data_IF_650619695915
#
_entry.id   IF_650619695915
#
_cell.length_a   1.000
_cell.length_b   1.000
_cell.length_c   1.000
_cell.angle_alpha   90.00
_cell.angle_beta   90.00
_cell.angle_gamma   90.00
#
_symmetry.space_group_name_H-M   'P 1'
#
loop_
_entity.id
_entity.type
_entity.pdbx_description
1 polymer ?
#
# COMPACT_ATOMS: atom_id res chain seq x y z
N UNK A 1 -7.56 1.39 29.39
CA UNK A 1 -6.87 2.02 27.71
C UNK A 1 -7.30 3.11 27.20
N UNK A 2 -6.32 4.22 26.44
CA UNK A 2 -6.61 4.53 25.49
C UNK A 2 -7.58 4.27 24.55
N UNK A 3 -8.14 5.13 24.01
CA UNK A 3 -9.41 5.22 23.13
C UNK A 3 -8.34 4.55 21.82
N UNK A 4 -9.31 3.70 20.85
CA UNK A 4 -8.17 3.88 19.66
C UNK A 4 -8.50 5.20 18.94
N UNK A 5 -7.69 5.04 18.09
CA UNK A 5 -7.46 6.18 16.94
C UNK A 5 -7.57 5.86 15.92
N UNK A 6 -7.98 6.47 14.84
CA UNK A 6 -7.99 6.28 13.54
C UNK A 6 -6.02 6.67 12.98
N UNK A 7 -6.34 5.88 11.58
CA UNK A 7 -5.34 6.04 10.80
C UNK A 7 -4.95 6.21 9.75
N UNK A 8 -4.58 7.55 9.12
CA UNK A 8 -4.65 7.96 8.04
C UNK A 8 -3.46 8.33 7.10
N UNK A 9 -3.10 7.32 6.01
CA UNK A 9 -2.44 7.47 4.97
C UNK A 9 -3.22 8.08 3.85
N UNK A 10 -1.73 8.77 2.96
CA UNK A 10 -2.23 9.13 1.25
C UNK A 10 -1.78 8.23 0.46
N UNK A 11 -2.64 7.56 -0.76
CA UNK A 11 -1.74 6.92 -1.65
C UNK A 11 -1.80 8.40 -2.62
N UNK A 12 -0.67 8.48 -3.29
CA UNK A 12 -0.44 9.55 -4.10
C UNK A 12 -0.37 8.29 -5.65
N UNK A 13 -1.57 8.62 -6.25
CA UNK A 13 -1.76 8.39 -7.49
C UNK A 13 -1.41 9.85 -8.62
N UNK A 14 -0.47 9.90 -8.61
CA UNK A 14 0.02 10.92 -10.11
C UNK A 14 -1.04 12.58 -9.71
N UNK A 15 -1.17 12.61 -10.19
CA UNK A 15 -2.42 13.75 -10.34
C UNK A 15 -3.79 13.61 -9.44
N UNK A 16 -4.21 12.39 -9.29
CA UNK A 16 -5.79 12.17 -8.45
C UNK A 16 -6.08 10.50 -8.95
N UNK A 17 -6.88 10.28 -7.88
CA UNK A 17 -7.61 8.64 -8.16
C UNK A 17 -7.97 8.24 -9.43
N UNK A 18 -9.46 9.57 -9.83
CA UNK A 18 -9.52 9.39 -11.64
C UNK A 18 -8.26 9.56 -12.33
N UNK A 19 -8.64 8.71 -13.49
CA UNK A 19 -7.59 8.59 -14.58
C UNK A 19 -7.08 10.22 -15.41
N UNK A 20 -8.32 10.84 -15.16
CA UNK A 20 -8.88 12.35 -15.93
C UNK A 20 -7.99 13.28 -15.33
N UNK A 21 -7.55 13.24 -13.79
CA UNK A 21 -7.25 14.28 -12.37
C UNK A 21 -6.73 15.26 -13.35
N UNK A 22 -5.56 14.70 -14.22
CA UNK A 22 -4.28 15.52 -14.72
C UNK A 22 -4.88 16.70 -15.65
N UNK A 23 -5.98 16.19 -16.09
CA UNK A 23 -6.58 17.21 -16.66
C UNK A 23 -7.50 18.36 -16.11
N UNK A 24 -7.58 18.29 -14.48
CA UNK A 24 -8.16 19.29 -14.23
C UNK A 24 -7.54 20.85 -14.04
N UNK A 25 -8.20 21.85 -14.29
CA UNK A 25 -7.63 22.97 -14.69
C UNK A 25 -6.80 23.57 -13.86
N UNK A 26 -6.51 22.71 -12.25
CA UNK A 26 -5.58 22.64 -11.16
C UNK A 26 -4.04 22.09 -11.17
N UNK A 27 -4.57 21.20 -12.20
CA UNK A 27 -3.23 20.17 -12.49
C UNK A 27 -2.30 20.44 -13.03
N UNK A 28 -0.81 20.25 -12.55
CA UNK A 28 0.15 20.38 -13.55
C UNK A 28 0.05 18.83 -14.36
N UNK A 29 0.52 18.82 -15.87
CA UNK A 29 0.40 17.59 -16.40
C UNK A 29 1.78 17.16 -16.25
N UNK A 30 2.91 17.69 -15.67
CA UNK A 30 4.44 17.35 -15.69
C UNK A 30 4.56 16.62 -13.81
N UNK A 31 3.48 17.04 -13.44
CA UNK A 31 3.32 16.13 -12.05
C UNK A 31 3.98 14.91 -11.62
N UNK A 32 3.68 14.25 -12.46
CA UNK A 32 3.95 12.81 -12.63
C UNK A 32 5.21 12.30 -12.63
N UNK A 33 6.10 13.09 -12.99
CA UNK A 33 7.75 13.08 -13.20
C UNK A 33 8.35 14.09 -12.16
N UNK A 34 7.89 14.73 -11.51
CA UNK A 34 7.92 16.40 -10.76
C UNK A 34 7.86 15.88 -9.08
N UNK A 35 9.46 15.47 -8.54
CA UNK A 35 9.24 15.31 -6.90
C UNK A 35 9.12 15.67 -6.27
N UNK A 36 8.84 17.10 -6.52
CA UNK A 36 8.83 18.22 -5.77
C UNK A 36 6.95 17.95 -5.52
N UNK A 37 5.86 17.59 -6.39
CA UNK A 37 4.93 16.89 -6.40
C UNK A 37 5.02 16.15 -5.39
N UNK A 38 5.33 15.17 -4.76
CA UNK A 38 5.57 14.04 -3.95
C UNK A 38 5.93 14.94 -2.48
N UNK A 39 6.90 15.94 -2.35
CA UNK A 39 6.92 16.45 -1.43
C UNK A 39 5.99 17.27 -0.76
N UNK A 40 5.76 18.09 -1.82
CA UNK A 40 4.22 18.97 -1.29
C UNK A 40 3.16 18.55 -1.02
N UNK A 41 2.79 17.13 -1.49
CA UNK A 41 2.11 16.11 -1.08
C UNK A 41 2.29 15.72 0.54
N UNK A 42 3.02 15.22 0.76
CA UNK A 42 3.77 14.89 1.91
C UNK A 42 3.36 16.35 2.69
N UNK A 43 4.23 17.29 2.91
CA UNK A 43 3.84 18.19 3.47
C UNK A 43 2.78 18.40 4.01
N UNK A 44 1.88 18.87 2.95
CA UNK A 44 0.31 18.33 3.34
C UNK A 44 -0.24 17.38 4.87
N UNK A 45 -0.09 16.01 3.63
CA UNK A 45 -0.08 15.40 4.91
C UNK A 45 0.24 15.14 5.93
N UNK A 46 1.54 15.58 6.28
CA UNK A 46 2.19 15.88 7.43
C UNK A 46 1.48 16.52 8.59
N UNK A 47 1.33 17.82 8.05
CA UNK A 47 0.31 19.24 8.33
C UNK A 47 -1.25 18.49 9.18
N UNK A 48 -1.88 17.25 8.35
CA UNK A 48 -2.59 16.89 8.53
C UNK A 48 -2.23 15.41 9.84
N UNK A 49 -1.09 15.35 10.16
CA UNK A 49 -0.90 14.84 10.94
C UNK A 49 -1.29 12.92 10.57
N UNK A 50 -1.22 12.70 9.00
CA UNK A 50 -1.20 11.58 8.52
C UNK A 50 -0.05 10.70 8.91
N UNK A 51 -0.49 9.12 9.16
CA UNK A 51 0.22 8.27 9.29
C UNK A 51 1.46 8.22 8.68
N UNK A 52 1.31 7.94 6.88
CA UNK A 52 2.23 7.94 6.24
C UNK A 52 1.93 8.24 4.47
N UNK A 53 2.45 8.33 3.51
CA UNK A 53 2.51 8.99 1.95
C UNK A 53 2.62 7.09 1.97
N UNK A 54 1.92 7.02 0.74
CA UNK A 54 1.70 5.42 0.37
C UNK A 54 2.57 5.53 -1.17
N UNK A 55 3.16 5.11 -1.93
CA UNK A 55 3.74 4.95 -3.47
C UNK A 55 3.51 3.48 -3.77
N UNK A 56 2.22 3.17 -4.61
CA UNK A 56 2.63 2.10 -5.86
C UNK A 56 3.21 2.01 -6.74
N UNK A 57 3.91 0.87 -7.12
CA UNK A 57 4.38 1.19 -8.17
C UNK A 57 4.18 -0.31 -9.09
N UNK A 58 4.57 -0.24 -10.05
CA UNK A 58 4.51 -1.13 -11.29
C UNK A 58 5.96 -0.71 -11.90
N UNK A 59 7.15 -1.79 -12.25
CA UNK A 59 8.17 -1.77 -12.89
C UNK A 59 7.74 -1.89 -14.45
N UNK A 60 6.98 -1.39 -14.82
CA UNK A 60 7.09 -1.82 -16.53
C UNK A 60 6.07 0.09 -17.15
N UNK A 61 6.30 -0.07 -18.28
CA UNK A 61 5.70 1.32 -19.11
C UNK A 61 4.13 1.00 -19.53
N UNK A 62 3.36 1.67 -19.20
CA UNK A 62 2.11 1.68 -18.84
C UNK A 62 1.51 1.43 -20.52
N UNK A 63 0.46 0.86 -20.76
CA UNK A 63 -0.14 0.35 -22.02
C UNK A 63 -0.85 1.54 -22.17
N UNK A 64 -1.57 2.43 -22.05
CA UNK A 64 -2.00 3.80 -22.70
C UNK A 64 -1.73 4.64 -21.56
N UNK A 65 -0.36 5.56 -21.72
CA UNK A 65 0.22 6.72 -21.66
C UNK A 65 -0.04 7.83 -22.22
N UNK A 66 -0.75 7.62 -23.20
CA UNK A 66 -1.58 8.65 -23.84
C UNK A 66 -2.86 8.90 -23.34
N UNK A 67 -3.66 9.00 -22.35
CA UNK A 67 -4.60 8.65 -21.52
C UNK A 67 -4.57 9.23 -20.74
N UNK A 68 -3.31 8.46 -19.60
CA UNK A 68 -3.25 9.15 -17.84
C UNK A 68 -1.70 9.10 -17.84
N UNK A 69 -1.37 9.99 -17.04
CA UNK A 69 0.29 9.50 -15.99
C UNK A 69 0.12 8.50 -15.37
N UNK A 70 1.39 7.56 -15.49
CA UNK A 70 2.20 6.36 -15.44
C UNK A 70 2.80 6.95 -14.10
N UNK A 71 3.18 5.89 -13.60
CA UNK A 71 4.09 5.43 -12.15
C UNK A 71 5.79 5.75 -12.66
N UNK A 72 5.89 6.84 -13.46
CA UNK A 72 7.16 7.34 -13.63
C UNK A 72 8.64 7.62 -13.28
N UNK A 73 8.37 7.65 -11.40
CA UNK A 73 9.88 7.41 -10.34
C UNK A 73 9.70 6.35 -10.00
N UNK A 74 11.14 5.93 -9.68
CA UNK A 74 11.23 4.91 -8.26
C UNK A 74 11.09 5.54 -7.00
N UNK A 75 10.14 4.21 -6.30
CA UNK A 75 9.42 5.07 -5.42
C UNK A 75 10.48 5.29 -4.19
N UNK A 76 12.02 4.53 -3.75
CA UNK A 76 12.44 4.86 -2.66
C UNK A 76 13.53 6.02 -3.56
N UNK A 77 13.69 5.82 -4.36
CA UNK A 77 14.45 7.85 -4.83
C UNK A 77 13.43 9.25 -4.62
N UNK A 78 11.84 8.99 -4.70
CA UNK A 78 11.12 9.94 -4.09
C UNK A 78 10.70 10.22 -2.33
N UNK A 79 10.64 8.65 -1.92
CA UNK A 79 10.87 8.71 -0.89
C UNK A 79 12.13 9.29 0.58
N UNK A 80 13.09 9.08 -0.59
CA UNK A 80 14.09 10.33 0.02
C UNK A 80 14.14 11.22 0.44
N UNK A 81 13.67 12.04 -0.78
CA UNK A 81 13.18 13.49 -1.03
C UNK A 81 12.10 13.67 0.11
N UNK A 82 11.31 13.18 0.47
CA UNK A 82 10.29 13.07 1.04
C UNK A 82 10.77 13.17 2.79
N UNK A 83 11.68 12.23 3.15
CA UNK A 83 12.32 12.01 4.04
C UNK A 83 12.82 12.85 4.71
N UNK A 84 13.56 13.89 3.72
CA UNK A 84 14.64 14.91 3.97
C UNK A 84 13.30 16.51 3.83
N UNK A 85 12.25 16.10 3.49
CA UNK A 85 11.15 17.73 3.78
C UNK A 85 9.88 16.86 4.95
N UNK A 86 10.39 16.01 5.38
CA UNK A 86 9.45 15.81 6.40
C UNK A 86 9.99 15.46 7.73
N UNK A 87 9.75 15.68 8.92
CA UNK A 87 10.10 14.72 10.44
C UNK A 87 9.26 13.68 10.53
N UNK A 88 7.91 13.69 10.60
CA UNK A 88 7.10 12.72 11.03
C UNK A 88 6.11 11.72 10.37
N UNK A 89 6.05 11.88 9.32
CA UNK A 89 5.43 10.99 8.26
C UNK A 89 5.83 9.75 7.75
N UNK A 90 5.44 9.01 7.81
CA UNK A 90 5.89 7.47 7.44
C UNK A 90 5.69 7.36 5.93
N UNK A 91 6.81 6.93 5.03
CA UNK A 91 7.48 6.36 4.05
C UNK A 91 7.00 4.94 3.05
N UNK A 92 5.64 4.63 2.74
CA UNK A 92 5.46 3.60 2.60
C UNK A 92 5.84 3.66 1.52
N UNK A 93 6.99 2.44 0.84
CA UNK A 93 7.32 2.00 -0.89
C UNK A 93 7.16 1.09 -1.45
N UNK A 94 6.26 0.76 -2.77
CA UNK A 94 5.92 -0.24 -3.04
C UNK A 94 7.20 -1.18 -3.72
N UNK A 95 7.61 -2.18 -3.45
CA UNK A 95 8.73 -3.10 -4.41
C UNK A 95 8.33 -4.21 -4.62
N UNK A 96 8.74 -4.88 -5.75
CA UNK A 96 8.19 -6.42 -6.38
C UNK A 96 9.21 -7.10 -5.87
N UNK A 97 8.79 -8.03 -5.12
CA UNK A 97 9.44 -9.68 -4.47
C UNK A 97 9.92 -10.05 -5.69
N UNK A 98 9.59 -10.27 -7.08
CA UNK A 98 9.51 -10.95 -8.32
C UNK A 98 11.05 -10.58 -9.32
N UNK A 99 11.13 -9.49 -8.79
CA UNK A 99 12.04 -8.72 -9.89
C UNK A 99 12.99 -7.89 -9.23
N UNK A 100 13.37 -8.03 -7.87
CA UNK A 100 13.95 -7.47 -7.26
C UNK A 100 14.97 -8.79 -6.63
N UNK A 101 16.54 -8.38 -6.38
CA UNK A 101 17.36 -9.11 -5.66
C UNK A 101 17.03 -9.19 -4.11
N UNK A 102 17.03 -9.72 -2.79
CA UNK A 102 16.22 -9.69 -1.97
C UNK A 102 17.62 -9.06 -1.33
N UNK A 103 18.84 -9.30 -0.89
CA UNK A 103 19.90 -8.17 -0.65
C UNK A 103 19.86 -6.58 -0.52
N UNK A 104 19.52 -6.68 -2.28
CA UNK A 104 19.44 -5.25 -2.58
C UNK A 104 18.72 -4.40 -2.10
N UNK A 105 17.42 -5.09 -2.29
CA UNK A 105 15.57 -4.54 -1.35
C UNK A 105 16.10 -4.22 -0.18
N UNK A 106 16.90 -5.17 1.04
CA UNK A 106 17.04 -4.88 2.25
C UNK A 106 17.90 -4.13 2.39
N UNK A 107 18.54 -3.66 1.87
CA UNK A 107 19.92 -2.92 1.85
C UNK A 107 19.47 -1.19 2.01
N UNK A 108 18.28 -1.14 0.41
CA UNK A 108 18.15 0.30 -0.04
C UNK A 108 16.78 0.57 0.80
N UNK A 109 15.77 -0.38 2.08
CA UNK A 109 15.03 -0.07 2.31
C UNK A 109 15.35 0.28 4.00
N UNK A 110 16.60 -0.38 4.43
CA UNK A 110 16.99 0.07 5.57
C UNK A 110 17.81 1.14 5.45
N UNK A 111 18.61 1.67 4.60
CA UNK A 111 19.45 2.79 4.28
C UNK A 111 17.96 4.10 4.29
N UNK A 112 17.27 3.63 3.58
CA UNK A 112 16.31 4.84 3.43
C UNK A 112 15.40 4.80 5.23
N UNK A 113 15.36 3.58 6.02
CA UNK A 113 15.15 3.82 7.38
C UNK A 113 15.65 4.12 8.04
N UNK A 114 17.31 4.26 8.36
CA UNK A 114 18.01 4.92 8.72
C UNK A 114 18.24 6.40 8.68
N UNK A 115 17.91 6.80 7.30
CA UNK A 115 18.09 8.17 6.72
C UNK A 115 16.48 9.01 7.14
N UNK A 116 15.35 8.39 7.25
CA UNK A 116 14.37 9.04 8.04
C UNK A 116 14.08 8.95 9.46
N UNK A 117 14.71 8.06 9.81
CA UNK A 117 14.66 7.62 11.24
C UNK A 117 13.98 6.68 11.88
N UNK A 118 13.57 5.63 11.39
CA UNK A 118 12.64 4.98 11.29
C UNK A 118 10.90 5.21 11.41
N UNK A 119 10.73 5.57 10.02
CA UNK A 119 9.68 5.78 8.90
C UNK A 119 9.33 4.96 7.66
N UNK A 120 9.95 4.06 7.57
CA UNK A 120 10.04 3.36 6.22
C UNK A 120 9.03 2.61 6.12
N UNK A 121 7.79 2.04 5.78
CA UNK A 121 7.37 0.77 5.14
C UNK A 121 6.86 0.41 3.87
N UNK A 122 7.79 -1.16 3.74
CA UNK A 122 7.71 -1.63 2.47
C UNK A 122 6.74 -2.64 1.99
N UNK A 123 5.73 -1.74 0.76
CA UNK A 123 4.72 -2.72 0.22
C UNK A 123 5.20 -3.68 -0.24
N UNK A 124 5.02 -4.93 0.23
CA UNK A 124 5.32 -6.68 -0.87
C UNK A 124 4.09 -6.64 -1.64
N UNK A 125 4.85 -6.52 -2.64
CA UNK A 125 4.28 -7.17 -4.56
C UNK A 125 4.53 -8.43 -4.90
N UNK A 126 3.84 -8.97 -5.52
CA UNK A 126 4.08 -10.53 -6.64
C UNK A 126 4.50 -9.95 -7.84
N UNK A 127 4.02 -8.55 -8.25
CA UNK A 127 3.68 -8.31 -9.63
C UNK A 127 2.93 -8.99 -10.37
N UNK A 128 1.45 -8.35 -11.29
CA UNK A 128 0.43 -9.17 -11.92
C UNK A 128 0.88 -8.60 -13.25
N UNK A 129 1.64 -7.69 -13.28
CA UNK A 129 1.64 -7.52 -14.57
C UNK A 129 2.54 -7.77 -15.78
N UNK A 130 1.92 -8.57 -16.45
CA UNK A 130 2.57 -9.24 -17.64
C UNK A 130 3.56 -8.64 -18.18
N UNK A 131 3.61 -7.26 -18.87
CA UNK A 131 4.42 -6.65 -19.42
C UNK A 131 5.65 -6.18 -18.79
N UNK A 132 5.27 -6.24 -17.14
CA UNK A 132 6.96 -6.06 -16.52
C UNK A 132 7.96 -7.40 -16.55
N UNK A 133 7.50 -8.22 -16.60
CA UNK A 133 8.33 -9.44 -16.93
C UNK A 133 9.16 -9.24 -17.92
N UNK A 134 8.98 -9.02 -19.46
CA UNK A 134 9.90 -8.39 -20.76
C UNK A 134 10.55 -7.73 -20.24
N UNK A 135 10.79 -6.87 -19.35
CA UNK A 135 11.87 -5.56 -18.44
C UNK A 135 13.11 -6.63 -18.04
N UNK A 136 12.40 -7.63 -17.48
CA UNK A 136 13.37 -8.49 -16.82
C UNK A 136 14.09 -9.42 -16.80
N UNK A 137 13.74 -9.75 -18.28
CA UNK A 137 14.60 -10.89 -19.13
C UNK A 137 13.69 -12.42 -19.62
N UNK A 138 12.66 -12.05 -18.57
CA UNK A 138 11.66 -13.21 -19.38
C UNK A 138 10.49 -12.67 -20.03
N UNK A 139 9.71 -13.66 -20.66
CA UNK A 139 8.67 -13.06 -21.73
C UNK A 139 6.96 -12.98 -20.64
N UNK A 140 7.32 -14.09 -19.93
CA UNK A 140 6.24 -13.88 -18.70
C UNK A 140 6.23 -14.03 -17.64
N UNK A 141 5.26 -13.84 -16.44
CA UNK A 141 5.26 -14.32 -15.26
C UNK A 141 4.94 -15.35 -14.66
N UNK A 142 5.88 -15.85 -13.98
CA UNK A 142 5.40 -17.36 -12.98
C UNK A 142 4.59 -17.35 -12.42
N UNK A 143 3.93 -18.85 -13.01
CA UNK A 143 2.49 -19.12 -12.12
C UNK A 143 2.52 -18.27 -10.60
N UNK A 144 0.90 -18.06 -10.62
CA UNK A 144 0.54 -17.39 -9.47
C UNK A 144 0.90 -18.08 -8.08
N UNK A 145 0.92 -19.35 -7.82
CA UNK A 145 1.62 -20.42 -6.85
C UNK A 145 2.99 -19.56 -6.64
N UNK A 146 3.47 -19.75 -7.30
CA UNK A 146 5.21 -20.05 -7.87
C UNK A 146 5.44 -18.64 -7.17
N UNK A 147 5.08 -17.67 -7.30
CA UNK A 147 5.12 -15.91 -7.04
C UNK A 147 4.77 -15.93 -5.74
N UNK A 148 4.11 -16.00 -5.08
CA UNK A 148 3.51 -16.35 -3.71
C UNK A 148 4.08 -17.17 -2.73
N UNK A 149 4.86 -18.56 -3.47
CA UNK A 149 5.74 -19.25 -2.65
C UNK A 149 7.35 -18.11 -2.80
N UNK A 150 7.57 -17.86 -3.53
CA UNK A 150 8.82 -16.97 -3.82
C UNK A 150 9.04 -15.70 -3.00
N UNK A 151 8.02 -14.67 -3.14
CA UNK A 151 7.58 -14.17 -2.02
C UNK A 151 7.16 -14.52 -0.26
N UNK A 152 7.06 -15.12 -0.38
CA UNK A 152 6.74 -15.98 1.20
C UNK A 152 8.40 -15.98 1.48
N UNK A 153 9.38 -16.52 0.90
CA UNK A 153 10.89 -16.82 1.08
C UNK A 153 11.57 -15.17 0.92
N UNK A 154 11.27 -14.78 0.17
CA UNK A 154 11.91 -13.18 -0.01
C UNK A 154 11.69 -12.51 1.02
N UNK A 155 10.22 -12.32 1.80
CA UNK A 155 10.11 -11.63 3.08
C UNK A 155 10.62 -12.12 4.09
N UNK A 156 10.87 -13.35 4.48
CA UNK A 156 12.01 -14.38 5.25
C UNK A 156 13.10 -14.10 5.67
N UNK A 157 13.41 -13.47 3.89
CA UNK A 157 15.34 -13.47 3.83
C UNK A 157 15.59 -11.93 4.23
N UNK A 158 14.59 -11.09 3.57
CA UNK A 158 14.50 -9.81 4.16
C UNK A 158 14.65 -9.26 5.05
N UNK A 159 13.52 -9.77 5.63
CA UNK A 159 13.42 -9.53 7.24
C UNK A 159 14.73 -10.24 8.44
N UNK A 160 15.42 -11.37 7.71
CA UNK A 160 16.78 -12.06 8.00
C UNK A 160 17.34 -10.97 8.20
N UNK A 161 17.95 -10.74 7.06
CA UNK A 161 18.53 -9.19 6.71
C UNK A 161 18.64 -7.93 7.81
N UNK A 162 17.79 -7.48 7.89
CA UNK A 162 17.28 -6.91 8.75
C UNK A 162 17.38 -6.88 10.38
N UNK A 163 17.63 -8.22 10.87
CA UNK A 163 17.88 -8.77 12.27
C UNK A 163 19.52 -8.94 12.10
N UNK A 164 20.17 -9.06 11.03
CA UNK A 164 21.66 -9.86 10.89
C UNK A 164 22.53 -8.59 12.04
N UNK A 165 22.23 -7.62 13.15
CA UNK A 165 22.84 -6.97 13.79
C UNK A 165 22.11 -6.46 14.89
N UNK A 166 22.44 -6.83 16.14
CA UNK A 166 22.13 -6.78 17.38
C UNK A 166 21.83 -5.51 17.49
N UNK A 167 21.13 -4.74 18.52
CA UNK A 167 20.78 -2.94 18.45
C UNK A 167 21.75 -2.74 19.14
N UNK A 168 23.11 -3.45 19.97
CA UNK A 168 23.87 -2.75 20.69
C UNK A 168 25.16 -3.32 20.04
N UNK A 169 25.34 -3.83 18.99
CA UNK A 169 26.63 -4.04 18.08
C UNK A 169 27.48 -2.73 18.11
N UNK A 170 27.17 -1.60 18.21
CA UNK A 170 27.94 -0.48 17.82
C UNK A 170 28.51 -0.19 19.00
N UNK A 171 29.41 -0.15 19.28
CA UNK A 171 30.56 0.20 20.35
C UNK A 171 30.94 1.65 20.09
N UNK A 172 32.08 1.90 18.85
CA UNK A 172 32.34 2.81 18.72
C UNK A 172 33.14 3.56 19.46
N UNK A 173 34.27 2.96 20.31
CA UNK A 173 35.43 3.31 21.19
C UNK A 173 36.72 3.37 20.49
N UNK A 174 36.98 5.24 20.63
CA UNK A 174 38.09 6.06 20.15
C UNK A 174 39.38 5.37 20.89
N UNK A 175 39.20 5.06 21.91
CA UNK A 175 40.66 4.70 22.85
C UNK A 175 41.03 3.13 22.65
N UNK A 176 40.24 2.03 22.18
CA UNK A 176 40.58 0.89 21.45
C UNK A 176 40.63 0.83 20.24
N UNK A 177 40.08 1.26 19.85
CA UNK A 177 39.77 1.29 18.18
C UNK A 177 38.78 0.35 17.72
N UNK A 178 37.79 -0.11 18.91
CA UNK A 178 37.00 -0.83 18.83
C UNK A 178 36.01 -0.78 18.13
N UNK A 179 35.09 -0.26 17.20
CA UNK A 179 34.15 0.11 16.29
C UNK A 179 32.83 -0.55 16.42
N UNK A 180 32.99 -2.00 16.09
CA UNK A 180 31.93 -2.79 16.11
C UNK A 180 32.07 -3.98 17.03
N UNK A 181 30.97 -4.36 18.00
CA UNK A 181 31.09 -5.97 18.60
C UNK A 181 30.73 -7.20 17.59
N UNK A 182 31.73 -7.65 16.63
CA UNK A 182 31.52 -8.63 16.02
C UNK A 182 30.81 -9.65 16.33
N UNK A 183 30.82 -10.07 17.30
CA UNK A 183 29.85 -11.07 17.82
C UNK A 183 28.27 -10.87 17.96
N UNK A 184 28.04 -10.03 17.88
CA UNK A 184 27.00 -9.08 17.92
C UNK A 184 25.86 -8.72 15.89
N UNK A 185 26.68 -9.76 15.13
CA UNK A 185 26.62 -9.20 13.81
C UNK A 185 26.49 -10.67 13.42
N UNK A 186 25.79 -11.32 12.70
CA UNK A 186 25.30 -12.54 12.56
C UNK A 186 25.12 -12.69 10.75
N UNK A 187 25.61 -13.57 10.20
CA UNK A 187 25.06 -14.37 9.04
C UNK A 187 23.93 -15.06 9.28
N UNK A 188 22.70 -14.71 8.26
CA UNK A 188 21.46 -15.31 8.35
C UNK A 188 22.00 -16.84 7.53
N UNK A 189 22.74 -17.19 6.94
CA UNK A 189 22.87 -18.29 6.05
C UNK A 189 21.76 -19.22 5.60
N UNK A 190 21.01 -18.14 4.99
CA UNK A 190 19.41 -18.77 4.24
C UNK A 190 19.84 -19.27 2.94
N UNK A 191 19.92 -20.85 2.86
CA UNK A 191 19.35 -21.48 1.83
C UNK A 191 18.08 -22.55 1.31
N UNK A 192 16.93 -21.67 0.56
CA UNK A 192 15.99 -22.05 0.35
C UNK A 192 15.68 -22.38 -0.69
N UNK A 193 14.73 -22.64 -1.56
CA UNK A 193 14.40 -22.80 -2.83
C UNK A 193 14.60 -21.84 -3.98
N UNK A 194 14.22 -20.84 -3.87
CA UNK A 194 14.29 -19.40 -4.36
C UNK A 194 16.00 -18.94 -3.87
N UNK A 195 16.15 -18.82 -2.67
CA UNK A 195 17.15 -17.95 -2.32
C UNK A 195 18.25 -18.65 -1.86
N UNK A 196 19.74 -18.35 -2.08
CA UNK A 196 20.61 -18.46 -1.13
C UNK A 196 21.47 -17.27 -0.79
N UNK A 197 21.50 -17.10 0.68
CA UNK A 197 21.90 -15.65 0.84
C UNK A 197 22.72 -15.76 2.25
N UNK A 198 24.12 -15.51 2.31
CA UNK A 198 24.68 -15.87 3.06
C UNK A 198 24.58 -14.16 4.65
N UNK A 199 24.63 -13.15 4.14
CA UNK A 199 24.60 -12.63 4.69
C UNK A 199 25.84 -12.12 5.37
N UNK A 200 25.92 -11.26 6.91
CA UNK A 200 25.46 -10.33 7.36
C UNK A 200 24.63 -9.17 6.14
N UNK A 201 24.07 -8.64 6.26
CA UNK A 201 23.36 -7.00 5.98
C UNK A 201 24.65 -6.69 6.25
N UNK A 202 24.98 -5.09 5.81
CA UNK A 202 25.82 -3.97 5.77
C UNK A 202 25.58 -2.98 6.32
N UNK A 203 24.08 -2.91 6.90
CA UNK A 203 23.42 -1.85 6.88
C UNK A 203 23.04 -2.24 8.70
N UNK A 204 23.14 -1.56 9.48
CA UNK A 204 22.63 -1.98 11.12
C UNK A 204 21.04 -1.39 10.94
N UNK A 205 20.48 -1.89 12.15
CA UNK A 205 19.05 -1.76 12.66
C UNK A 205 18.58 -0.08 13.10
N UNK A 206 17.33 0.04 12.23
CA UNK A 206 16.91 1.44 12.50
C UNK A 206 15.98 1.65 13.81
N UNK A 207 15.60 2.94 14.20
CA UNK A 207 15.15 3.47 15.46
C UNK A 207 13.67 2.20 15.60
N UNK A 208 13.28 1.68 14.78
CA UNK A 208 11.97 1.00 14.67
C UNK A 208 11.95 -0.60 14.83
N UNK A 209 13.49 -0.81 14.57
CA UNK A 209 13.98 -2.71 14.68
C UNK A 209 14.28 -2.72 12.97
N UNK A 210 12.93 -2.34 12.49
CA UNK A 210 13.12 -2.66 10.81
C UNK A 210 12.02 -2.20 9.90
N UNK A 211 12.24 -1.82 8.71
CA UNK A 211 10.64 -1.05 8.29
C UNK A 211 9.44 -2.36 8.26
N UNK A 212 8.38 -1.64 8.17
CA UNK A 212 6.94 -1.73 8.44
C UNK A 212 6.63 -2.86 7.30
N UNK A 213 6.10 -3.69 7.76
CA UNK A 213 5.78 -5.02 6.35
C UNK A 213 4.32 -4.73 5.85
N UNK A 214 4.22 -4.17 5.20
CA UNK A 214 2.62 -3.35 4.04
C UNK A 214 2.10 -4.26 3.16
N UNK A 215 1.15 -4.74 2.92
CA UNK A 215 0.54 -5.89 1.65
C UNK A 215 -0.33 -5.47 1.31
N UNK A 216 -0.99 -6.05 -0.12
CA UNK A 216 -2.07 -5.38 -0.71
C UNK A 216 -2.92 -6.47 -1.78
N UNK A 217 -2.75 -8.10 -1.70
CA UNK A 217 -2.89 -8.87 -2.48
C UNK A 217 -4.31 -9.14 -1.55
N UNK A 218 -5.70 -9.57 -2.45
CA UNK A 218 -6.66 -10.11 -1.83
C UNK A 218 -6.96 -11.47 -2.31
N UNK A 219 -6.01 -12.01 -3.18
CA UNK A 219 -6.35 -13.36 -3.50
C UNK A 219 -6.21 -14.35 -2.11
N UNK A 220 -6.44 -16.00 -2.03
CA UNK A 220 -6.20 -17.14 -1.20
C UNK A 220 -4.80 -16.68 -0.71
N UNK A 221 -3.79 -16.83 -1.62
CA UNK A 221 -2.72 -16.93 -1.37
C UNK A 221 -1.81 -15.24 -0.93
N UNK A 222 -2.29 -14.52 -1.24
CA UNK A 222 -2.36 -13.42 -1.10
C UNK A 222 -2.55 -12.70 0.38
N UNK A 223 -3.89 -13.20 1.02
CA UNK A 223 -4.32 -13.28 2.41
C UNK A 223 -3.65 -13.93 3.53
N UNK A 224 -2.72 -15.61 2.54
CA UNK A 224 -1.96 -16.17 3.31
C UNK A 224 -0.75 -15.09 3.57
N UNK A 225 -0.11 -14.94 2.64
CA UNK A 225 1.09 -14.35 2.71
C UNK A 225 0.77 -13.04 3.80
N UNK A 226 -0.10 -11.95 3.51
CA UNK A 226 -0.53 -10.99 4.63
C UNK A 226 -0.49 -11.56 6.13
N UNK A 227 -1.23 -12.28 6.36
CA UNK A 227 -1.80 -13.02 7.68
C UNK A 227 -0.18 -13.47 8.54
N UNK A 228 0.60 -13.84 7.38
CA UNK A 228 1.92 -14.43 7.66
C UNK A 228 2.94 -12.78 8.13
N UNK A 229 2.81 -12.27 7.31
CA UNK A 229 3.86 -11.19 7.11
C UNK A 229 3.90 -9.74 7.37
N UNK A 230 2.09 -9.08 7.12
CA UNK A 230 1.97 -8.06 6.98
C UNK A 230 1.56 -7.00 8.45
N UNK A 231 1.98 -6.15 8.36
CA UNK A 231 1.93 -5.62 9.94
C UNK A 231 0.47 -4.39 9.55
N UNK A 232 0.68 -4.06 8.41
CA UNK A 232 -0.35 -3.51 7.91
C UNK A 232 -0.88 -3.42 6.04
N UNK A 233 -2.10 -3.73 5.90
CA UNK A 233 -2.73 -4.00 4.93
C UNK A 233 -3.59 -3.15 4.50
N UNK A 234 -2.94 -2.57 2.93
CA UNK A 234 -4.12 -1.96 2.37
C UNK A 234 -4.69 -2.96 1.54
N UNK A 235 -6.63 -3.05 1.68
CA UNK A 235 -7.32 -3.08 0.73
C UNK A 235 -8.26 -2.46 -0.15
N UNK A 236 -9.39 -3.81 -0.64
CA UNK A 236 -10.10 -3.06 -1.56
C UNK A 236 -11.77 -3.61 -0.79
N UNK A 237 -11.89 -2.42 -0.03
CA UNK A 237 -13.52 -2.96 0.08
C UNK A 237 -14.74 -2.13 -0.21
N UNK A 238 -15.59 -2.68 -0.85
CA UNK A 238 -16.87 -1.84 -1.30
C UNK A 238 -18.14 -0.84 -0.26
N UNK A 239 -17.77 -2.56 0.63
CA UNK A 239 -19.20 -2.54 2.05
C UNK A 239 -18.79 -2.62 2.99
N UNK A 240 -19.51 -2.16 4.41
CA UNK A 240 -18.90 -2.72 5.48
C UNK A 240 -18.65 -4.32 5.79
N UNK A 241 -19.68 -5.02 5.22
CA UNK A 241 -19.61 -6.30 5.12
C UNK A 241 -18.45 -7.32 4.91
N UNK A 242 -17.97 -6.52 3.33
CA UNK A 242 -17.17 -6.79 2.67
C UNK A 242 -15.59 -6.68 3.77
N UNK A 243 -15.48 -5.63 4.39
CA UNK A 243 -14.75 -5.49 5.37
C UNK A 243 -14.41 -5.86 6.60
N UNK A 244 -15.55 -6.17 7.34
CA UNK A 244 -15.79 -6.87 8.57
C UNK A 244 -15.41 -8.40 7.91
N UNK A 245 -15.69 -8.87 6.94
CA UNK A 245 -15.36 -10.30 6.52
C UNK A 245 -13.99 -10.29 6.31
N UNK A 246 -12.74 -9.88 5.22
CA UNK A 246 -11.44 -9.76 5.12
C UNK A 246 -11.06 -9.86 6.72
N UNK A 247 -11.14 -8.35 7.42
CA UNK A 247 -10.49 -8.52 8.74
C UNK A 247 -10.35 -9.81 9.35
N UNK A 248 -11.43 -10.32 9.63
CA UNK A 248 -12.10 -11.33 10.12
C UNK A 248 -11.17 -12.92 9.65
N UNK A 249 -11.04 -13.03 8.32
CA UNK A 249 -9.90 -13.67 7.69
C UNK A 249 -8.66 -13.25 8.07
N UNK A 250 -8.04 -12.22 7.77
CA UNK A 250 -6.92 -12.35 8.07
C UNK A 250 -6.43 -12.40 9.64
N UNK A 251 -6.95 -11.85 10.41
CA UNK A 251 -7.04 -11.99 11.73
C UNK A 251 -6.91 -13.61 11.97
N UNK A 252 -7.52 -14.11 11.64
CA UNK A 252 -8.26 -15.59 12.32
C UNK A 252 -6.78 -16.52 11.19
N UNK A 253 -6.38 -16.14 10.62
CA UNK A 253 -5.48 -17.09 9.61
C UNK A 253 -3.93 -16.36 10.33
N UNK A 254 -3.91 -15.13 10.83
CA UNK A 254 -2.18 -14.75 11.01
C UNK A 254 -2.36 -15.39 12.54
N UNK A 255 -3.45 -16.03 13.40
CA UNK A 255 -3.27 -16.92 14.55
C UNK A 255 -2.33 -18.18 14.13
N UNK A 256 -3.17 -18.35 13.05
CA UNK A 256 -2.71 -19.43 12.70
C UNK A 256 -0.94 -19.99 12.46
N UNK A 257 -0.26 -18.66 11.94
CA UNK A 257 1.34 -18.33 12.31
C UNK A 257 1.71 -18.30 13.68
N UNK A 258 1.03 -18.09 14.43
CA UNK A 258 1.59 -17.74 16.34
C UNK A 258 1.37 -16.21 16.07
N UNK A 259 0.53 -15.28 15.39
CA UNK A 259 0.85 -14.16 15.77
C UNK A 259 -0.62 -13.74 16.16
N UNK A 260 -0.36 -12.45 16.85
CA UNK A 260 -1.64 -11.55 17.66
C UNK A 260 -2.42 -10.80 16.36
N UNK A 261 -3.87 -11.58 15.89
CA UNK A 261 -4.47 -10.83 14.53
C UNK A 261 -4.36 -9.66 14.96
N UNK A 262 -4.61 -9.03 16.02
CA UNK A 262 -5.17 -7.15 15.90
C UNK A 262 -3.43 -6.82 16.29
N UNK A 263 -3.06 -7.22 15.74
CA UNK A 263 -1.20 -6.60 15.62
C UNK A 263 -1.31 -6.08 14.02
N UNK A 264 -2.19 -6.18 12.79
CA UNK A 264 -2.21 -6.39 11.77
C UNK A 264 -3.46 -5.08 11.36
N UNK A 265 -3.15 -4.02 10.83
CA UNK A 265 -3.60 -2.57 10.72
C UNK A 265 -4.13 -2.67 9.19
N UNK A 266 -5.56 -2.49 9.14
CA UNK A 266 -6.19 -2.66 8.18
C UNK A 266 -6.49 -1.30 7.51
N UNK A 267 -6.10 -0.69 6.22
CA UNK A 267 -6.48 0.43 5.73
C UNK A 267 -6.84 0.30 3.99
N UNK A 268 -8.29 0.17 3.80
CA UNK A 268 -8.83 0.00 2.94
C UNK A 268 -8.51 1.28 2.42
N UNK A 269 -8.60 1.13 0.58
CA UNK A 269 -8.37 2.65 0.03
C UNK A 269 -10.01 2.95 0.45
N UNK A 270 -9.93 4.77 0.22
CA UNK A 270 -11.06 5.50 0.42
C UNK A 270 -11.17 6.75 -0.67
N UNK A 271 -11.43 6.39 -1.72
CA UNK A 271 -11.56 7.88 -3.00
C UNK A 271 -12.64 8.94 -2.33
N UNK A 272 -12.16 10.26 -2.18
CA UNK A 272 -12.98 11.26 -1.45
C UNK A 272 -12.93 12.19 -2.57
N UNK A 273 -14.40 12.57 -3.10
CA UNK A 273 -14.73 14.36 -3.90
C UNK A 273 -15.65 14.56 -3.02
N UNK A 274 -14.61 16.04 -2.64
CA UNK A 274 -15.32 16.88 -1.39
C UNK A 274 -16.15 18.42 -2.04
N UNK A 275 -17.09 18.48 -1.62
CA UNK A 275 -17.73 19.94 -2.04
C UNK A 275 -18.26 20.89 -0.64
N UNK A 276 -18.28 21.72 -0.68
CA UNK A 276 -18.70 22.62 0.48
C UNK A 276 -20.22 22.24 0.15
N UNK A 277 -21.00 21.87 -0.45
CA UNK A 277 -22.47 21.44 -0.33
C UNK A 277 -21.93 20.18 -1.39
N UNK A 278 -23.77 19.33 -1.52
CA UNK A 278 -23.46 17.97 -1.95
C UNK A 278 -23.77 18.65 -3.55
N UNK A 279 -24.28 19.27 -4.19
CA UNK A 279 -24.43 19.35 -5.28
C UNK A 279 -23.34 20.36 -5.69
N UNK A 280 -22.09 20.62 -5.33
CA UNK A 280 -21.02 21.09 -5.34
C UNK A 280 -19.52 19.76 -5.62
N UNK A 281 -20.15 18.87 -4.43
CA UNK A 281 -19.45 17.86 -4.88
C UNK A 281 -19.82 16.62 -5.87
N UNK A 282 -21.02 16.74 -5.95
CA UNK A 282 -21.72 15.82 -7.12
C UNK A 282 -21.25 16.64 -9.12
N UNK A 283 -21.07 18.19 -8.59
CA UNK A 283 -20.15 18.62 -9.97
C UNK A 283 -19.61 18.40 -10.29
N UNK A 284 -18.24 18.47 -9.32
CA UNK A 284 -16.89 18.32 -9.22
C UNK A 284 -16.59 16.03 -9.86
N UNK A 285 -17.29 15.56 -9.77
CA UNK A 285 -17.43 14.21 -9.81
C UNK A 285 -17.81 14.38 -11.28
N UNK A 286 -18.97 14.75 -11.65
CA UNK A 286 -19.10 15.21 -13.40
C UNK A 286 -18.15 15.41 -14.43
N UNK A 287 -17.21 16.66 -13.67
CA UNK A 287 -16.43 17.36 -13.96
C UNK A 287 -15.58 16.82 -14.32
N UNK A 288 -14.99 15.70 -13.34
CA UNK A 288 -13.97 14.64 -13.72
C UNK A 288 -14.42 13.35 -14.42
N UNK A 289 -15.80 13.24 -14.27
CA UNK A 289 -15.79 12.22 -15.43
C UNK A 289 -15.93 12.59 -17.09
N UNK A 290 -16.59 13.83 -16.81
CA UNK A 290 -16.26 14.02 -18.14
C UNK A 290 -14.72 14.75 -18.93
N UNK A 291 -13.88 14.73 -17.88
CA UNK A 291 -12.69 14.99 -18.74
C UNK A 291 -12.04 13.38 -18.59
N UNK A 292 -13.10 12.02 -18.14
CA UNK A 292 -12.55 10.68 -18.64
C UNK A 292 -12.50 10.82 -20.24
N UNK A 293 -11.07 9.61 -21.05
CA UNK A 293 -11.38 9.99 -22.40
C UNK A 293 -12.25 9.12 -23.01
N UNK A 294 -13.07 9.44 -23.73
CA UNK A 294 -13.99 8.45 -24.71
C UNK A 294 -14.08 7.08 -24.48
N UNK A 295 -13.68 6.09 -25.07
CA UNK A 295 -14.00 4.46 -24.62
C UNK A 295 -12.85 3.92 -23.54
N UNK A 296 -12.05 4.89 -22.91
CA UNK A 296 -11.09 4.46 -21.64
C UNK A 296 -11.82 3.85 -20.65
N UNK A 297 -13.03 4.12 -20.21
CA UNK A 297 -13.26 3.50 -19.34
C UNK A 297 -14.05 2.11 -19.52
N UNK A 298 -14.61 2.11 -20.37
CA UNK A 298 -15.26 0.86 -21.08
C UNK A 298 -14.08 -0.40 -21.45
N UNK A 299 -12.66 -0.42 -22.14
CA UNK A 299 -11.74 -0.54 -22.02
C UNK A 299 -10.90 -1.08 -20.85
N UNK A 300 -10.92 -0.23 -20.18
CA UNK A 300 -10.78 -0.38 -18.59
C UNK A 300 -11.32 -1.65 -17.52
N UNK A 301 -12.79 -1.59 -18.17
CA UNK A 301 -13.89 -2.67 -17.83
C UNK A 301 -13.29 -4.06 -18.43
N UNK A 302 -13.50 -3.76 -19.79
CA UNK A 302 -13.03 -4.81 -20.50
C UNK A 302 -11.81 -5.73 -20.55
N UNK A 303 -11.10 -4.83 -19.83
CA UNK A 303 -9.66 -5.79 -19.23
C UNK A 303 -9.30 -6.10 -18.04
N UNK A 304 -10.03 -5.76 -17.16
CA UNK A 304 -10.40 -6.95 -16.22
C UNK A 304 -11.05 -7.77 -16.11
N UNK A 305 -12.33 -8.06 -16.99
CA UNK A 305 -13.11 -8.89 -17.39
C UNK A 305 -11.92 -10.08 -18.15
N UNK A 306 -11.29 -9.44 -18.84
CA UNK A 306 -10.24 -10.12 -20.37
C UNK A 306 -11.63 -10.56 -21.54
N UNK A 307 -12.08 -9.52 -21.36
CA UNK A 307 -13.26 -10.06 -22.55
C UNK A 307 -12.74 -8.69 -23.69
N UNK A 308 -13.11 -8.69 -24.68
CA UNK A 308 -13.31 -7.89 -25.95
C UNK A 308 -14.21 -6.42 -25.75
N UNK A 309 -13.82 -5.49 -25.50
CA UNK A 309 -14.34 -3.84 -25.21
C UNK A 309 -16.00 -3.93 -26.27
N UNK A 310 -15.66 -4.85 -27.49
CA UNK A 310 -16.81 -4.59 -28.34
C UNK A 310 -18.32 -5.65 -28.20
N UNK A 311 -17.89 -6.30 -27.53
CA UNK A 311 -18.89 -7.42 -26.80
C UNK A 311 -19.18 -6.73 -25.48
N UNK A 312 -19.21 -5.75 -25.02
CA UNK A 312 -20.01 -5.57 -23.91
C UNK A 312 -21.12 -4.10 -24.36
N UNK A 313 -22.40 -4.69 -23.99
CA UNK A 313 -23.67 -3.94 -24.00
C UNK A 313 -23.50 -3.05 -22.91
N UNK A 314 -23.33 -1.45 -23.40
CA UNK A 314 -23.37 -0.40 -22.58
C UNK A 314 -24.89 -0.10 -21.52
N UNK A 315 -25.50 -0.92 -22.50
CA UNK A 315 -27.29 -0.92 -21.34
C UNK A 315 -28.12 -2.16 -21.17
N UNK A 316 -26.57 -3.15 -21.51
CA UNK A 316 -27.20 -4.23 -20.97
C UNK A 316 -26.54 -4.89 -19.77
N UNK A 317 -26.86 -6.19 -19.03
CA UNK A 317 -25.79 -6.34 -18.26
C UNK A 317 -24.17 -6.95 -17.87
N UNK A 318 -23.57 -6.66 -17.29
CA UNK A 318 -22.21 -7.72 -17.40
C UNK A 318 -22.19 -8.81 -17.75
N UNK A 319 -21.39 -9.68 -18.89
CA UNK A 319 -21.36 -10.67 -19.42
C UNK A 319 -20.89 -11.66 -18.24
N UNK A 320 -21.96 -12.79 -18.45
CA UNK A 320 -21.27 -14.24 -17.24
C UNK A 320 -19.71 -14.56 -17.70
N UNK A 321 -18.74 -14.36 -16.77
CA UNK A 321 -17.21 -14.44 -17.12
C UNK A 321 -16.90 -15.27 -16.13
N UNK A 322 -16.17 -16.48 -16.49
CA UNK A 322 -14.71 -16.84 -15.68
C UNK A 322 -13.97 -16.13 -14.52
N UNK A 323 -13.75 -16.21 -13.52
CA UNK A 323 -12.81 -15.49 -12.48
C UNK A 323 -11.44 -16.26 -13.59
N UNK A 324 -10.56 -14.66 -13.81
CA UNK A 324 -9.43 -15.24 -14.37
C UNK A 324 -8.28 -15.53 -13.42
N UNK A 325 -7.87 -16.28 -13.68
CA UNK A 325 -6.69 -16.86 -12.85
C UNK A 325 -5.27 -16.16 -12.67
N UNK A 326 -5.02 -15.47 -13.88
CA UNK A 326 -3.88 -14.32 -13.66
C UNK A 326 -4.66 -12.84 -13.92
N UNK A 327 -3.56 -12.00 -13.45
CA UNK A 327 -4.09 -10.52 -12.91
C UNK A 327 -4.96 -10.03 -12.08
N UNK A 328 -6.15 -9.07 -12.35
CA UNK A 328 -6.61 -7.93 -11.12
C UNK A 328 -7.56 -8.93 -10.60
N UNK A 329 -7.23 -10.04 -9.70
CA UNK A 329 -8.74 -11.01 -9.17
C UNK A 329 -9.20 -9.93 -8.17
N UNK A 330 -8.78 -9.15 -7.22
CA UNK A 330 -9.36 -8.65 -6.37
C UNK A 330 -10.14 -7.55 -7.11
N UNK A 331 -9.71 -6.60 -8.44
CA UNK A 331 -11.23 -6.09 -8.86
C UNK A 331 -11.51 -6.61 -9.89
N UNK A 332 -11.47 -7.33 -10.65
CA UNK A 332 -12.77 -8.44 -11.09
C UNK A 332 -13.69 -8.73 -10.07
N UNK A 333 -13.40 -9.12 -8.66
CA UNK A 333 -14.40 -9.76 -7.72
C UNK A 333 -15.64 -8.52 -7.24
N UNK A 334 -14.69 -7.59 -7.24
CA UNK A 334 -15.37 -6.27 -6.63
C UNK A 334 -16.54 -5.56 -8.06
N UNK A 335 -16.04 -5.67 -9.35
CA UNK A 335 -16.80 -5.29 -10.23
C UNK A 335 -18.34 -6.40 -10.33
N UNK A 336 -17.32 -7.45 -10.34
CA UNK A 336 -18.91 -8.68 -10.76
C UNK A 336 -19.84 -8.54 -9.50
N UNK A 337 -19.10 -8.67 -7.90
CA UNK A 337 -19.93 -8.43 -6.77
C UNK A 337 -20.87 -7.13 -6.53
N UNK A 338 -20.66 -5.95 -7.25
CA UNK A 338 -21.00 -5.11 -7.70
C UNK A 338 -22.63 -4.82 -8.27
N UNK A 339 -22.00 -5.13 -10.16
CA UNK A 339 -22.71 -5.47 -11.15
C UNK A 339 -24.34 -7.11 -10.71
N UNK A 340 -23.84 -7.77 -9.39
CA UNK A 340 -24.26 -8.33 -9.20
C UNK A 340 -26.21 -7.84 -7.91
N UNK A 341 -25.22 -7.64 -7.07
CA UNK A 341 -25.83 -6.85 -6.38
C UNK A 341 -26.70 -5.61 -6.48
N UNK A 342 -26.80 -5.18 -7.15
CA UNK A 342 -26.93 -3.68 -7.49
C UNK A 342 -27.62 -3.97 -8.78
N UNK A 343 -27.66 -4.91 -9.66
CA UNK A 343 -28.11 -4.68 -11.34
C UNK A 343 -27.78 -3.96 -11.94
N UNK A 344 -26.39 -3.06 -12.04
CA UNK A 344 -26.01 -2.64 -12.46
C UNK A 344 -25.75 -2.72 -14.07
N UNK A 345 -26.18 -1.86 -15.27
CA UNK A 345 -25.61 -1.93 -16.71
C UNK A 345 -23.49 -1.71 -16.81
N UNK A 346 -23.45 -1.98 -17.76
CA UNK A 346 -22.01 -2.11 -17.66
C UNK A 346 -21.75 -0.44 -17.96
N UNK A 347 -22.43 0.88 -18.60
CA UNK A 347 -22.56 1.96 -18.51
C UNK A 347 -22.20 2.55 -17.12
N UNK A 348 -23.41 2.41 -16.37
CA UNK A 348 -22.92 2.37 -14.72
C UNK A 348 -21.65 1.73 -14.11
N UNK A 349 -21.57 0.55 -14.50
CA UNK A 349 -20.60 -0.13 -14.09
C UNK A 349 -18.72 0.84 -14.76
N UNK A 350 -19.00 1.08 -15.49
CA UNK A 350 -17.84 2.09 -16.42
C UNK A 350 -17.84 3.21 -15.41
N UNK A 351 -19.04 3.74 -15.28
CA UNK A 351 -18.98 5.41 -14.68
C UNK A 351 -18.17 5.15 -12.78
N UNK A 352 -18.56 3.89 -12.43
CA UNK A 352 -18.24 3.61 -11.25
C UNK A 352 -16.53 3.23 -11.12
N UNK A 353 -16.20 2.42 -11.97
CA UNK A 353 -14.82 1.26 -12.24
C UNK A 353 -14.04 1.85 -13.18
N UNK A 354 -14.18 2.50 -14.18
CA UNK A 354 -13.84 2.71 -15.21
C UNK A 354 -12.96 3.75 -15.58
N UNK A 355 -13.61 4.84 -14.50
CA UNK A 355 -12.69 6.19 -14.29
C UNK A 355 -11.86 6.40 -13.32
N UNK A 356 -12.56 5.42 -12.38
CA UNK A 356 -11.59 5.63 -10.86
C UNK A 356 -10.49 3.99 -11.08
N UNK A 357 -9.31 4.10 -9.70
CA UNK A 357 -9.25 3.13 -9.20
C UNK A 357 -9.51 1.70 -8.64
N UNK A 358 -11.07 1.97 -8.92
CA UNK A 358 -11.90 0.52 -8.28
C UNK A 358 -12.05 0.32 -6.97
N UNK A 359 -11.34 1.65 -6.13
CA UNK A 359 -11.74 1.52 -4.58
C UNK A 359 -13.26 2.04 -4.35
N UNK A 360 -13.90 2.21 -3.30
CA UNK A 360 -14.40 3.28 -2.47
C UNK A 360 -14.52 4.32 -2.95
N UNK A 361 -15.64 4.86 -3.11
CA UNK A 361 -15.92 6.37 -3.52
C UNK A 361 -16.84 6.91 -2.47
N UNK A 362 -16.52 7.87 -2.21
CA UNK A 362 -17.90 9.22 -1.45
C UNK A 362 -17.37 10.00 -2.34
N UNK A 363 -18.88 10.81 -2.41
CA UNK A 363 -19.00 11.98 -3.04
C UNK A 363 -20.05 13.13 -2.22
N UNK A 364 -19.46 13.77 -1.41
CA UNK A 364 -20.59 14.79 -0.65
C UNK A 364 -19.67 15.98 0.22
N UNK A 365 -20.39 16.63 1.35
CA UNK A 365 -19.61 17.75 2.40
C UNK A 365 -18.73 16.67 2.76
N UNK A 366 -17.69 17.72 3.57
CA UNK A 366 -16.85 17.10 4.86
C UNK A 366 -17.32 16.37 5.79
N UNK A 367 -18.58 16.67 6.49
CA UNK A 367 -19.51 16.15 7.52
C UNK A 367 -19.75 14.85 6.32
N UNK A 368 -20.39 14.57 5.43
CA UNK A 368 -20.60 13.04 4.47
C UNK A 368 -19.61 12.38 5.15
N UNK A 369 -18.36 12.84 4.58
CA UNK A 369 -17.18 12.25 4.54
C UNK A 369 -16.97 11.59 6.00
N UNK A 370 -16.82 12.43 6.89
CA UNK A 370 -16.80 12.31 8.17
C UNK A 370 -16.80 11.35 8.84
N UNK A 371 -18.27 11.45 8.82
CA UNK A 371 -19.98 10.49 9.31
C UNK A 371 -19.60 9.15 9.10
N UNK A 372 -19.32 8.93 7.50
CA UNK A 372 -18.57 7.09 6.51
C UNK A 372 -17.16 6.85 7.23
N UNK A 373 -16.43 7.61 7.16
CA UNK A 373 -15.31 7.06 8.64
C UNK A 373 -15.51 6.86 9.72
N UNK A 374 -16.07 7.13 10.22
CA UNK A 374 -16.83 7.01 11.77
C UNK A 374 -17.52 6.15 11.99
N UNK A 375 -18.33 5.92 10.52
CA UNK A 375 -19.57 4.20 10.55
C UNK A 375 -18.33 3.47 10.35
N UNK A 376 -17.25 3.55 9.66
CA UNK A 376 -16.63 1.99 9.42
C UNK A 376 -15.71 1.95 10.46
N UNK A 377 -15.51 3.18 11.23
CA UNK A 377 -13.89 2.49 11.93
C UNK A 377 -14.82 2.26 13.57
N UNK A 378 -16.22 3.09 13.95
CA UNK A 378 -16.57 2.10 15.36
C UNK A 378 -17.05 1.03 14.75
N UNK A 379 -17.91 0.62 13.85
CA UNK A 379 -18.09 -0.61 13.71
C UNK A 379 -16.93 -1.82 13.53
N UNK A 380 -15.84 -1.46 13.93
CA UNK A 380 -14.65 -2.04 13.82
C UNK A 380 -13.98 -3.20 12.39
N UNK A 381 -14.28 -2.85 11.50
CA UNK A 381 -13.54 -3.01 10.18
C UNK A 381 -12.80 -2.66 9.87
N UNK A 382 -12.30 -1.83 9.97
CA UNK A 382 -11.13 -0.96 9.37
C UNK A 382 -10.32 -0.25 10.64
N UNK A 383 -8.90 -0.18 10.77
CA UNK A 383 -8.64 0.43 11.76
C UNK A 383 -8.42 1.93 10.97
N UNK A 384 -8.46 2.04 9.76
CA UNK A 384 -7.68 3.66 8.98
C UNK A 384 -8.05 3.70 7.74
N UNK A 385 -7.61 4.54 6.64
CA UNK A 385 -7.50 4.48 5.56
C UNK A 385 -6.69 4.90 4.55
N UNK A 386 -6.62 4.26 3.56
CA UNK A 386 -5.59 4.91 2.72
C UNK A 386 -6.39 6.11 1.68
N UNK A 387 -6.45 7.00 1.91
CA UNK A 387 -6.57 8.50 1.43
C UNK A 387 -6.50 8.45 -0.36
N UNK A 388 -7.26 8.85 -0.64
CA UNK A 388 -6.97 8.93 -2.72
C UNK A 388 -7.97 10.09 -3.27
N UNK A 389 -7.39 11.16 -3.13
CA UNK A 389 -7.70 12.56 -2.83
C UNK A 389 -8.38 12.45 -4.77
N UNK A 390 -9.29 12.72 -4.91
CA UNK A 390 -10.00 13.35 -6.41
C UNK A 390 -8.84 14.07 -7.65
N UNK A 391 -8.24 15.24 -7.38
CA UNK A 391 -6.78 15.80 -7.83
C UNK A 391 -6.09 16.08 -6.59
N UNK A 392 -4.73 16.13 -7.13
CA UNK A 392 -3.77 16.28 -5.79
C UNK A 392 -2.93 17.47 -6.42
N UNK A 393 -2.51 18.13 -5.58
CA UNK A 393 -2.41 17.82 -4.27
C UNK A 393 -3.73 18.58 -3.40
N UNK A 394 -4.62 19.78 -4.14
CA UNK A 394 -5.71 20.53 -4.20
C UNK A 394 -6.74 19.49 -2.73
N UNK A 395 -7.18 18.21 -3.87
CA UNK A 395 -8.09 17.29 -3.12
C UNK A 395 -7.97 16.67 -1.57
N UNK A 396 -6.50 16.67 -1.43
CA UNK A 396 -5.88 16.34 -0.27
C UNK A 396 -5.86 17.41 0.95
N UNK A 397 -5.26 19.20 0.62
CA UNK A 397 -5.62 19.76 0.98
C UNK A 397 -6.74 20.42 2.06
N UNK A 398 -8.21 20.15 0.70
CA UNK A 398 -9.48 20.26 1.12
C UNK A 398 -9.71 19.14 2.74
N UNK A 399 -9.58 17.93 2.37
CA UNK A 399 -9.56 16.94 3.38
C UNK A 399 -9.05 17.33 4.42
N UNK A 400 -7.48 17.73 4.16
CA UNK A 400 -6.85 18.25 5.75
C UNK A 400 -7.42 19.30 6.27
N UNK A 401 -7.82 20.17 5.61
CA UNK A 401 -8.91 21.49 6.34
C UNK A 401 -9.85 21.56 6.80
N UNK A 402 -10.67 20.74 6.53
CA UNK A 402 -12.25 20.33 6.09
C UNK A 402 -12.76 18.85 7.29
N UNK A 403 -12.13 17.88 6.45
CA UNK A 403 -12.51 16.97 7.12
C UNK A 403 -11.55 16.27 8.37
N UNK A 404 -10.58 16.52 8.73
CA UNK A 404 -9.71 16.19 9.35
C UNK A 404 -10.05 17.17 11.18
N UNK A 405 -10.22 18.25 10.79
CA UNK A 405 -11.09 18.97 12.27
C UNK A 405 -12.13 18.55 12.61
N UNK A 406 -12.65 17.55 11.75
CA UNK A 406 -14.40 17.43 12.23
C UNK A 406 -13.80 16.13 12.84
N UNK A 407 -13.11 14.97 12.51
CA UNK A 407 -12.41 13.65 12.86
C UNK A 407 -11.71 14.07 14.31
N UNK A 408 -11.02 15.15 14.51
CA UNK A 408 -10.50 15.24 15.73
C UNK A 408 -11.61 15.98 16.76
N UNK A 409 -12.87 16.57 16.38
CA UNK A 409 -13.43 16.68 17.22
C UNK A 409 -14.33 15.74 17.90
N UNK A 410 -14.59 14.76 16.76
CA UNK A 410 -15.04 13.20 17.08
C UNK A 410 -14.12 12.69 18.52
N UNK A 411 -12.92 12.84 18.43
CA UNK A 411 -11.69 12.07 19.59
C UNK A 411 -11.88 10.88 18.50
N UNK A 412 -11.84 11.50 16.84
CA UNK A 412 -11.54 9.89 16.09
C UNK A 412 -10.18 10.04 16.02
N UNK A 413 -9.34 11.16 15.64
CA UNK A 413 -7.99 11.10 14.77
C UNK A 413 -6.78 12.25 16.12
N UNK A 414 -5.74 12.08 15.79
CA UNK A 414 -4.92 12.48 16.69
C UNK A 414 -4.85 14.54 16.10
N UNK A 415 -4.23 15.17 17.36
CA UNK A 415 -3.92 16.62 16.63
C UNK A 415 -2.61 16.64 16.37
N UNK A 416 -1.60 15.36 17.05
CA UNK A 416 -0.25 15.83 17.52
C UNK A 416 0.25 14.40 16.83
N UNK A 417 1.34 14.19 16.27
CA UNK A 417 2.26 13.01 16.51
C UNK A 417 2.79 12.97 17.91
N UNK A 418 2.37 11.80 18.20
CA UNK A 418 2.82 11.17 19.56
C UNK A 418 3.99 10.53 19.31
N UNK A 419 4.75 9.67 18.26
CA UNK A 419 5.72 8.62 18.11
C UNK A 419 6.73 9.41 16.97
N UNK A 420 7.49 8.94 16.98
CA UNK A 420 9.02 8.95 15.72
C UNK A 420 8.85 8.53 14.53
N UNK A 421 8.33 6.82 14.75
CA UNK A 421 8.66 5.95 14.17
C UNK A 421 7.00 5.60 13.15
N UNK A 422 7.17 5.12 12.55
CA UNK A 422 6.15 4.38 11.43
C UNK A 422 5.27 3.80 12.29
N UNK A 423 6.25 2.31 13.01
CA UNK A 423 5.58 1.34 13.69
C UNK A 423 4.70 2.50 14.71
N UNK A 424 4.94 3.40 15.72
CA UNK A 424 4.28 4.47 16.78
C UNK A 424 3.46 5.21 16.32
N UNK A 425 3.34 4.94 14.91
CA UNK A 425 1.78 5.87 14.46
C UNK A 425 1.09 4.59 14.33
N UNK A 426 1.19 3.66 13.84
CA UNK A 426 0.65 2.46 13.89
C UNK A 426 -0.07 1.86 15.32
N UNK A 427 0.40 2.14 16.13
CA UNK A 427 0.54 1.18 17.24
C UNK A 427 1.33 -0.04 17.03
N UNK A 428 2.27 -0.56 16.54
CA UNK A 428 2.89 -1.53 16.59
C UNK A 428 4.53 -1.60 17.27
N UNK A 429 4.04 -2.94 17.96
CA UNK A 429 5.14 -2.72 18.19
C UNK A 429 6.88 -3.46 18.10
N UNK A 430 7.84 -2.35 18.38
CA UNK A 430 9.10 -2.65 18.00
C UNK A 430 9.31 -3.95 17.64
N UNK A 431 9.83 -4.89 16.71
CA UNK A 431 10.18 -6.37 17.04
C UNK A 431 12.06 -6.45 17.37
N UNK A 432 11.54 -7.39 18.29
CA UNK A 432 13.25 -7.99 18.60
C UNK A 432 13.84 -8.57 18.07
N UNK A 433 15.10 -8.23 18.01
CA UNK A 433 15.72 -8.85 16.83
C UNK A 433 16.24 -10.56 17.06
N UNK A 434 15.89 -11.35 16.00
CA UNK A 434 15.46 -12.66 16.39
C UNK A 434 17.08 -13.38 16.70
N UNK A 435 18.65 -12.67 17.06
CA UNK A 435 19.11 -12.56 18.25
C UNK A 435 18.96 -11.99 19.43
N UNK A 436 18.17 -11.48 19.29
CA UNK A 436 17.86 -11.00 21.07
C UNK A 436 17.99 -11.89 22.05
N UNK A 437 18.66 -12.01 23.30
CA UNK A 437 18.70 -12.64 24.46
C UNK A 437 16.94 -12.93 24.78
N UNK A 438 16.05 -14.04 24.93
CA UNK A 438 14.71 -14.87 25.49
C UNK A 438 14.03 -14.96 24.03
N UNK A 439 14.61 -14.72 22.74
CA UNK A 439 13.86 -14.82 21.22
C UNK A 439 14.49 -16.22 20.72
N UNK A 440 13.21 -17.28 21.07
CA UNK A 440 13.59 -18.62 20.55
C UNK A 440 14.03 -18.79 19.01
N UNK A 441 15.44 -18.77 19.01
CA UNK A 441 15.99 -18.82 17.75
C UNK A 441 15.12 -19.86 16.53
N UNK A 442 13.79 -19.80 15.73
CA UNK A 442 13.09 -20.92 15.13
C UNK A 442 14.39 -21.81 14.29
N UNK A 443 15.44 -22.80 14.26
CA UNK A 443 16.15 -23.09 13.26
C UNK A 443 15.83 -23.13 12.02
N UNK A 444 16.58 -22.93 11.46
CA UNK A 444 16.07 -22.86 9.66
C UNK A 444 16.11 -24.26 9.61
N UNK A 445 14.79 -23.89 8.59
CA UNK A 445 14.75 -25.75 7.63
C UNK A 445 15.33 -25.95 6.67
N UNK A 446 15.99 -26.84 7.29
CA UNK A 446 16.91 -27.77 6.42
C UNK A 446 15.66 -28.26 5.00
N UNK A 447 15.85 -28.13 4.40
CA UNK A 447 14.57 -28.85 3.60
C UNK A 447 15.61 -30.08 3.12
N UNK A 448 14.93 -31.25 3.54
CA UNK A 448 15.20 -33.02 3.39
C UNK A 448 14.83 -33.00 1.67
N UNK A 449 16.07 -33.21 1.02
CA UNK A 449 15.46 -33.43 -0.11
C UNK A 449 14.86 -34.63 -0.27
N UNK A 450 14.38 -34.89 -1.25
CA UNK A 450 13.95 -35.99 -2.07
C UNK A 450 14.25 -36.04 -3.67
#
# INVERSE_FOLDING_TARGET
>A
MAPRQLHLNVNTLNAGFYSSAWRAPSSDPRAYADIAHYVKVAQIAERGTFDAIFLADVPAFSDRPDLRPFQALEPTIVLAHVAAATEHLGLIGTASTSFNDPYNLARRFASLDIASNGRVGWNIVTTADASAARNFGTDELEAHANRYERADEFADVVTALWDSWEDDAFVGDKGTGHFIDTAKVHPIEHRGRHFSVRGPLNVPRSAQGRPVLVQAGGSADGIRLAARHAEAIFSVAHTLEEALAFAGSVRTQARTFGRNGDDIVILPGLAAIIGSTEAEARRREEELWALTPGDYGLRRVAGILKVDPASLDLDGPLPDVARPVDGMQTFFDALVGAADREKLTVRQLIRRFGGSTGHRVIVGTPEAIADDIEAWFTAGAVDGFNLMPDVLPEGLEVFVDHVVPLLRKRGLFRTHYSGRTLREHFGLPRPASRFAPGTAVCAPRIAAGR
#
